data_IF_041876713959
#
_entry.id   IF_041876713959
#
_cell.length_a   1.000
_cell.length_b   1.000
_cell.length_c   1.000
_cell.angle_alpha   90.00
_cell.angle_beta   90.00
_cell.angle_gamma   90.00
#
_symmetry.space_group_name_H-M   'P 1'
#
loop_
_entity.id
_entity.type
_entity.pdbx_description
1 polymer ?
#
# COMPACT_ATOMS: atom_id res chain seq x y z
N UNK A 1 -37.91 -9.55 4.75
CA UNK A 1 -36.09 -8.48 4.60
C UNK A 1 -35.34 -9.15 3.97
N UNK A 2 -34.35 -9.32 3.08
CA UNK A 2 -34.05 -10.06 1.97
C UNK A 2 -32.53 -9.96 3.15
N UNK A 3 -31.58 -11.09 3.18
CA UNK A 3 -30.48 -11.20 4.06
C UNK A 3 -29.67 -10.42 2.75
N UNK A 4 -28.96 -8.94 3.56
CA UNK A 4 -28.03 -9.18 2.78
C UNK A 4 -26.76 -9.41 2.76
N UNK A 5 -25.97 -10.02 1.44
CA UNK A 5 -25.09 -11.20 1.91
C UNK A 5 -23.73 -10.70 2.03
N UNK A 6 -23.12 -11.21 2.82
CA UNK A 6 -21.86 -11.04 3.75
C UNK A 6 -20.58 -10.80 2.74
N UNK A 7 -20.00 -9.68 2.43
CA UNK A 7 -18.48 -9.33 1.81
C UNK A 7 -17.65 -9.82 2.08
N UNK A 8 -16.73 -10.68 1.32
CA UNK A 8 -15.23 -11.19 2.03
C UNK A 8 -14.33 -10.35 1.20
N UNK A 9 -13.18 -9.15 1.78
CA UNK A 9 -12.33 -8.70 1.32
C UNK A 9 -10.93 -9.02 2.05
N UNK A 10 -10.26 -8.95 0.92
CA UNK A 10 -8.93 -9.72 1.58
C UNK A 10 -7.84 -8.39 1.54
N UNK A 11 -7.15 -8.30 2.72
CA UNK A 11 -6.35 -7.12 3.30
C UNK A 11 -4.76 -7.78 2.76
N UNK A 12 -3.79 -7.26 1.37
CA UNK A 12 -3.09 -8.14 0.99
C UNK A 12 -1.64 -6.95 1.17
N UNK A 13 -1.18 -7.30 2.42
CA UNK A 13 -0.40 -6.80 2.79
C UNK A 13 1.25 -7.17 2.23
N UNK A 14 2.05 -5.66 2.27
CA UNK A 14 3.25 -5.16 1.95
C UNK A 14 4.10 -6.11 2.95
N UNK A 15 4.15 -6.32 4.12
CA UNK A 15 4.79 -6.58 5.25
C UNK A 15 4.08 -7.86 5.32
N UNK A 16 4.83 -8.52 7.09
CA UNK A 16 4.47 -9.76 7.73
C UNK A 16 3.21 -9.39 8.17
N UNK A 17 2.49 -10.12 8.63
CA UNK A 17 1.53 -10.36 9.26
C UNK A 17 1.31 -9.26 10.69
N UNK A 18 0.48 -8.19 10.83
CA UNK A 18 0.44 -7.83 12.24
C UNK A 18 -0.07 -8.64 12.65
N UNK A 19 0.37 -8.84 14.24
CA UNK A 19 -0.85 -9.78 15.19
C UNK A 19 -1.52 -9.18 15.82
N UNK A 20 -1.91 -7.35 15.75
CA UNK A 20 -3.50 -6.74 16.14
C UNK A 20 -3.98 -7.09 14.60
N UNK A 21 -5.48 -6.87 14.45
CA UNK A 21 -6.05 -6.84 13.40
C UNK A 21 -6.48 -5.31 13.15
N UNK A 22 -6.40 -4.62 11.60
CA UNK A 22 -6.70 -3.09 11.65
C UNK A 22 -7.97 -3.30 11.53
N UNK A 23 -8.41 -2.18 13.13
CA UNK A 23 -10.02 -1.65 14.05
C UNK A 23 -10.78 -1.20 12.76
N UNK A 24 -10.03 -0.87 11.68
CA UNK A 24 -10.78 0.36 10.92
C UNK A 24 -11.44 -0.70 10.25
N UNK A 25 -10.88 -2.35 9.59
CA UNK A 25 -11.28 -2.78 8.52
C UNK A 25 -12.43 -3.75 9.36
N UNK A 26 -11.95 -3.93 10.75
CA UNK A 26 -13.21 -4.70 11.52
C UNK A 26 -14.58 -4.56 12.17
N UNK A 27 -14.50 -2.54 11.83
CA UNK A 27 -15.63 -2.23 12.10
C UNK A 27 -16.69 -2.22 11.12
N UNK A 28 -16.27 -2.50 9.68
CA UNK A 28 -16.83 -2.46 8.48
C UNK A 28 -18.24 -3.46 8.78
N UNK A 29 -19.14 -3.05 8.20
CA UNK A 29 -20.61 -3.64 8.68
C UNK A 29 -20.87 -4.58 7.62
N UNK A 30 -20.86 -5.97 7.72
CA UNK A 30 -21.58 -7.13 6.63
C UNK A 30 -19.93 -7.43 5.84
N UNK A 31 -18.77 -7.04 6.29
CA UNK A 31 -17.57 -7.25 5.40
C UNK A 31 -16.99 -8.10 6.56
N UNK A 32 -16.34 -9.81 6.27
CA UNK A 32 -15.21 -10.53 7.08
C UNK A 32 -14.35 -9.95 6.10
N UNK A 33 -13.05 -9.58 6.83
CA UNK A 33 -12.07 -9.62 5.90
C UNK A 33 -10.94 -10.81 6.85
N UNK A 34 -9.97 -10.89 5.38
CA UNK A 34 -9.07 -11.94 5.34
C UNK A 34 -7.64 -11.13 5.03
N UNK A 35 -6.96 -11.59 5.94
CA UNK A 35 -5.67 -11.46 6.08
C UNK A 35 -4.82 -11.73 4.78
N UNK A 36 -4.05 -11.65 4.23
CA UNK A 36 -3.52 -12.00 2.92
C UNK A 36 -2.00 -11.12 2.95
N UNK A 37 -0.91 -12.07 3.35
CA UNK A 37 0.35 -11.42 3.81
C UNK A 37 1.51 -12.45 3.37
N UNK A 38 1.93 -12.70 1.77
CA UNK A 38 2.52 -13.31 1.00
C UNK A 38 3.75 -13.40 2.00
N UNK A 39 4.65 -12.39 2.89
CA UNK A 39 5.70 -12.25 3.22
C UNK A 39 6.19 -13.08 4.24
N UNK A 40 4.69 -13.98 5.54
CA UNK A 40 4.61 -14.57 6.48
C UNK A 40 5.65 -15.95 5.57
N UNK A 41 5.79 -16.65 4.26
CA UNK A 41 6.46 -17.63 4.10
C UNK A 41 7.47 -17.55 4.33
N UNK A 42 8.48 -16.46 4.55
CA UNK A 42 9.50 -15.93 4.81
C UNK A 42 10.33 -15.94 6.48
N UNK A 43 11.50 -16.24 6.54
CA UNK A 43 11.85 -15.86 7.41
C UNK A 43 12.25 -14.52 7.35
N UNK A 44 12.94 -13.85 8.69
CA UNK A 44 13.71 -12.70 8.74
C UNK A 44 15.19 -12.41 7.83
N UNK A 45 15.62 -13.82 8.11
CA UNK A 45 16.69 -14.42 7.09
C UNK A 45 16.56 -13.99 5.57
N UNK A 46 15.91 -14.74 5.49
CA UNK A 46 15.25 -14.59 3.97
C UNK A 46 14.63 -13.67 3.48
N UNK A 47 14.06 -12.59 4.26
CA UNK A 47 13.65 -11.19 4.04
C UNK A 47 15.17 -10.56 3.21
N UNK A 48 15.65 -10.57 4.39
CA UNK A 48 16.94 -10.03 3.93
C UNK A 48 17.55 -10.32 3.22
N UNK A 49 17.45 -11.52 2.47
CA UNK A 49 18.54 -12.18 1.70
C UNK A 49 18.13 -11.51 0.13
N UNK A 50 16.45 -12.01 0.31
CA UNK A 50 15.79 -12.14 -1.41
C UNK A 50 15.05 -10.89 -1.85
N UNK A 51 15.14 -9.78 -0.20
CA UNK A 51 13.85 -8.87 -0.40
C UNK A 51 14.78 -7.58 -0.64
N UNK A 52 16.32 -7.70 -0.16
CA UNK A 52 16.63 -6.14 -0.21
C UNK A 52 17.08 -5.50 -1.74
N UNK A 53 16.35 -3.70 -1.26
CA UNK A 53 16.47 -3.52 -2.18
C UNK A 53 17.50 -2.97 -3.16
N UNK A 54 17.44 -3.11 -4.79
CA UNK A 54 18.52 -2.68 -5.30
C UNK A 54 18.94 -1.75 -5.51
N UNK A 55 20.64 -1.79 -6.11
CA UNK A 55 21.13 -0.35 -6.34
C UNK A 55 20.16 0.18 -7.54
N UNK A 56 19.39 1.44 -7.28
CA UNK A 56 18.48 2.48 -7.70
C UNK A 56 17.63 2.40 -7.80
N UNK A 57 17.17 1.27 -6.75
CA UNK A 57 15.49 1.23 -6.50
C UNK A 57 15.25 2.02 -5.16
N UNK A 58 14.37 2.94 -5.23
CA UNK A 58 13.54 3.09 -4.22
C UNK A 58 13.09 2.34 -3.06
N UNK A 59 13.51 2.05 -1.68
CA UNK A 59 13.26 1.29 -0.60
C UNK A 59 12.02 1.40 -0.25
N UNK A 60 10.84 0.51 0.14
CA UNK A 60 9.93 -0.01 0.85
C UNK A 60 10.39 0.01 2.02
N UNK A 61 9.62 0.89 3.06
CA UNK A 61 9.65 0.61 4.61
C UNK A 61 8.51 -0.49 4.49
N UNK A 62 8.76 -1.14 6.00
CA UNK A 62 7.13 -1.96 6.17
C UNK A 62 8.10 -2.56 7.42
N UNK A 63 7.40 -3.44 8.17
CA UNK A 63 7.44 -3.83 9.56
C UNK A 63 7.49 -5.38 9.11
N UNK A 64 8.14 -6.40 9.90
CA UNK A 64 7.63 -7.91 10.22
C UNK A 64 7.07 -8.69 11.42
N UNK A 65 6.99 -9.17 11.72
CA UNK A 65 5.82 -9.95 12.61
C UNK A 65 6.98 -9.40 13.91
N UNK A 66 8.08 -9.47 14.34
CA UNK A 66 8.58 -8.85 15.36
C UNK A 66 8.66 -7.71 15.63
N UNK A 67 7.48 -7.23 14.58
CA UNK A 67 7.96 -5.16 15.32
C UNK A 67 8.92 -4.32 14.32
N UNK A 68 10.24 -5.49 14.09
CA UNK A 68 11.12 -5.05 13.46
C UNK A 68 10.86 -4.26 12.29
N UNK A 69 11.77 -3.00 11.62
CA UNK A 69 11.89 -2.64 10.31
C UNK A 69 12.32 -3.15 9.08
N UNK A 70 12.05 -3.72 8.00
CA UNK A 70 12.70 -3.68 6.96
C UNK A 70 12.56 -3.14 5.75
N UNK A 71 13.44 -2.94 5.08
CA UNK A 71 13.35 -2.18 3.90
C UNK A 71 13.32 -3.38 2.72
N UNK A 72 12.33 -3.15 1.77
CA UNK A 72 12.12 -3.77 0.76
C UNK A 72 12.29 -3.64 -0.63
N UNK A 73 12.50 -3.73 -1.43
CA UNK A 73 12.90 -3.96 -3.24
C UNK A 73 11.33 -4.00 -3.74
N UNK A 74 10.90 -3.03 -4.00
CA UNK A 74 9.80 -3.21 -5.05
C UNK A 74 9.30 -3.93 -5.95
N UNK A 75 11.02 -4.41 -6.48
CA UNK A 75 10.67 -4.94 -7.77
C UNK A 75 10.33 -7.35 -7.06
N UNK A 76 10.85 -7.17 -5.94
CA UNK A 76 11.10 -8.34 -5.28
C UNK A 76 9.74 -8.58 -4.64
N UNK A 77 9.02 -7.21 -4.35
CA UNK A 77 7.72 -7.64 -3.99
C UNK A 77 6.82 -7.73 -4.77
N UNK A 78 6.40 -6.89 -5.51
CA UNK A 78 5.77 -7.14 -6.70
C UNK A 78 4.83 -8.81 -7.59
N UNK A 79 6.31 -9.63 -7.12
CA UNK A 79 6.18 -10.81 -7.28
C UNK A 79 5.46 -11.51 -6.32
N UNK A 80 5.57 -11.28 -5.05
CA UNK A 80 4.98 -11.99 -3.63
C UNK A 80 3.23 -11.22 -3.73
N UNK A 81 3.49 -10.16 -4.23
CA UNK A 81 1.80 -9.30 -3.99
C UNK A 81 0.68 -10.18 -5.20
N UNK A 82 1.67 -10.44 -6.54
CA UNK A 82 0.98 -11.05 -7.23
C UNK A 82 0.55 -12.63 -6.98
N UNK A 83 1.56 -13.14 -5.99
CA UNK A 83 0.50 -14.66 -5.57
C UNK A 83 -0.43 -14.21 -4.17
N UNK A 84 -0.04 -13.17 -3.71
CA UNK A 84 -1.52 -12.73 -2.83
C UNK A 84 -2.52 -12.60 -3.32
N UNK A 85 -2.94 -11.96 -4.42
CA UNK A 85 -3.50 -11.96 -5.85
C UNK A 85 -4.18 -12.90 -6.01
N UNK A 86 -3.49 -13.97 -6.52
CA UNK A 86 -3.57 -15.54 -6.99
C UNK A 86 -4.50 -16.02 -5.90
N UNK A 87 -4.03 -15.98 -4.53
CA UNK A 87 -4.42 -16.77 -2.97
C UNK A 87 -6.14 -16.19 -2.89
N UNK A 88 -6.01 -14.77 -2.80
CA UNK A 88 -7.67 -13.92 -3.08
C UNK A 88 -8.23 -14.33 -3.86
N UNK A 89 -8.12 -14.67 -5.14
CA UNK A 89 -8.64 -15.68 -6.50
C UNK A 89 -9.11 -16.84 -6.46
N UNK A 90 -8.28 -17.63 -5.38
CA UNK A 90 -8.28 -18.76 -5.08
C UNK A 90 -9.62 -19.14 -3.59
N UNK A 91 -9.34 -18.05 -2.81
CA UNK A 91 -10.32 -17.77 -2.04
C UNK A 91 -11.59 -17.59 -2.23
N UNK A 92 -11.98 -17.07 -3.43
CA UNK A 92 -12.87 -15.82 -4.03
C UNK A 92 -13.75 -14.87 -3.39
N UNK A 93 -12.86 -14.45 -2.88
CA UNK A 93 -12.73 -13.09 -2.25
C UNK A 93 -13.59 -12.28 -2.88
N UNK A 94 -14.13 -10.82 -2.89
CA UNK A 94 -15.23 -10.00 -3.41
C UNK A 94 -14.36 -8.91 -3.83
N UNK A 95 -13.20 -8.43 -3.16
CA UNK A 95 -12.55 -7.69 -3.62
C UNK A 95 -10.77 -7.74 -2.77
N UNK A 96 -9.67 -7.19 -2.52
CA UNK A 96 -8.71 -7.20 -2.35
C UNK A 96 -8.22 -5.56 -2.21
N UNK A 97 -7.49 -5.12 -0.79
CA UNK A 97 -7.30 -3.88 -0.62
C UNK A 97 -5.88 -3.93 -0.40
N UNK A 98 -5.28 -3.15 -1.09
CA UNK A 98 -3.66 -3.10 -0.79
C UNK A 98 -3.67 -2.65 0.46
N UNK A 99 -2.45 -2.82 1.35
CA UNK A 99 -2.82 -1.70 2.64
C UNK A 99 -1.53 -1.48 2.77
N UNK A 100 -1.55 -0.45 1.47
CA UNK A 100 0.26 0.46 1.07
C UNK A 100 -0.40 1.71 0.14
N UNK A 101 0.12 2.69 0.53
CA UNK A 101 -0.05 3.87 -0.54
C UNK A 101 1.27 3.41 -1.73
N UNK A 102 1.59 2.84 -2.29
CA UNK A 102 2.96 2.22 -3.07
C UNK A 102 1.97 1.84 -4.41
N UNK A 103 2.63 2.03 -5.57
CA UNK A 103 2.56 2.09 -6.81
C UNK A 103 3.33 0.50 -7.25
N UNK A 104 2.20 -0.24 -7.61
CA UNK A 104 2.43 -1.66 -8.19
C UNK A 104 1.79 -2.28 -9.49
N UNK A 105 3.07 -2.51 -10.57
CA UNK A 105 2.93 -3.25 -11.94
C UNK A 105 2.39 -4.46 -11.49
N UNK A 106 1.09 -4.65 -10.98
CA UNK A 106 0.69 -6.19 -11.18
C UNK A 106 -0.43 -6.37 -12.27
N UNK A 107 -0.01 -8.00 -12.68
CA UNK A 107 -0.98 -8.58 -13.44
C UNK A 107 -1.93 -8.21 -13.97
N UNK A 108 -2.56 -8.08 -15.18
CA UNK A 108 -4.20 -8.76 -14.97
C UNK A 108 -4.91 -9.19 -14.06
N UNK A 109 -5.74 -8.98 -13.29
CA UNK A 109 -6.72 -9.78 -12.05
C UNK A 109 -7.75 -9.97 -12.79
N UNK A 110 -8.49 -11.31 -11.70
CA UNK A 110 -10.15 -11.28 -12.12
C UNK A 110 -10.62 -10.39 -10.85
N UNK A 111 -9.74 -10.22 -10.18
CA UNK A 111 -9.84 -9.57 -8.49
C UNK A 111 -10.24 -8.32 -8.79
N UNK A 112 -11.17 -7.55 -8.01
CA UNK A 112 -11.27 -6.18 -7.97
C UNK A 112 -10.64 -5.50 -7.04
N UNK A 113 -9.17 -5.17 -7.21
CA UNK A 113 -7.93 -4.57 -6.51
C UNK A 113 -8.09 -2.73 -6.23
N UNK A 114 -8.18 -2.48 -4.77
CA UNK A 114 -8.11 -1.49 -4.69
C UNK A 114 -6.69 -0.90 -3.89
N UNK A 115 -6.12 0.15 -4.71
CA UNK A 115 -4.78 0.66 -4.26
C UNK A 115 -5.66 2.18 -3.80
N UNK A 116 -5.07 2.26 -2.27
CA UNK A 116 -5.32 3.43 -1.92
C UNK A 116 -4.36 4.45 -2.01
N UNK A 117 -3.54 4.34 -2.75
CA UNK A 117 -2.42 5.13 -3.37
C UNK A 117 -3.06 6.23 -4.17
N UNK A 118 -3.41 5.73 -4.93
CA UNK A 118 -4.41 5.70 -6.37
C UNK A 118 -5.86 6.70 -5.94
N UNK A 119 -6.41 6.09 -4.75
CA UNK A 119 -7.75 7.04 -4.44
C UNK A 119 -6.97 8.33 -4.08
N UNK A 120 -6.15 7.98 -2.89
CA UNK A 120 -5.15 9.29 -2.34
C UNK A 120 -5.08 10.67 -3.04
N UNK A 121 -4.46 10.14 -4.02
CA UNK A 121 -3.91 10.79 -5.87
C UNK A 121 -5.20 11.68 -6.26
N UNK A 122 -6.25 10.80 -6.38
CA UNK A 122 -7.17 11.12 -7.02
C UNK A 122 -8.04 12.29 -6.26
N UNK A 123 -8.33 11.94 -4.67
CA UNK A 123 -8.76 12.98 -4.20
C UNK A 123 -8.32 14.36 -3.98
N UNK A 124 -7.07 14.40 -4.06
CA UNK A 124 -5.75 15.16 -4.15
C UNK A 124 -6.31 16.00 -5.23
N UNK A 125 -6.14 15.35 -6.04
CA UNK A 125 -6.37 15.97 -8.07
C UNK A 125 -7.69 16.57 -8.12
N UNK A 126 -8.65 15.91 -7.51
CA UNK A 126 -10.06 16.63 -7.33
C UNK A 126 -10.42 17.98 -6.33
N UNK A 127 -9.69 17.97 -5.45
CA UNK A 127 -9.68 19.09 -4.29
C UNK A 127 -9.50 20.27 -4.95
N UNK A 128 -10.39 21.01 -4.59
CA UNK A 128 -10.40 22.48 -4.66
C UNK A 128 -9.69 23.55 -4.16
N UNK A 129 -8.34 23.60 -4.42
CA UNK A 129 -7.46 24.16 -3.40
C UNK A 129 -7.12 26.28 -3.84
N UNK A 130 -6.87 26.37 -2.04
CA UNK A 130 -6.56 27.82 -2.26
C UNK A 130 -4.75 28.10 -2.28
N UNK A 131 -4.63 29.50 -2.98
CA UNK A 131 -3.19 29.93 -2.78
C UNK A 131 -2.75 29.88 -2.13
N UNK A 132 -3.34 30.32 -1.26
CA UNK A 132 -2.48 30.38 0.70
C UNK A 132 -2.24 29.03 1.21
N UNK A 133 -2.78 27.84 0.91
CA UNK A 133 -2.53 26.50 1.58
C UNK A 133 -1.09 26.20 1.45
N UNK A 134 -1.01 25.65 2.60
CA UNK A 134 0.32 24.43 2.08
C UNK A 134 0.17 23.48 2.57
N UNK A 135 0.87 22.38 1.98
CA UNK A 135 0.92 20.81 2.40
C UNK A 135 1.76 20.30 2.22
N UNK A 136 2.05 19.22 3.60
CA UNK A 136 3.32 18.80 3.90
C UNK A 136 3.13 17.33 3.43
N UNK A 137 4.26 16.49 3.02
CA UNK A 137 4.12 15.14 2.93
C UNK A 137 4.87 14.74 4.10
N UNK A 138 4.50 13.57 4.29
CA UNK A 138 5.29 12.89 5.44
C UNK A 138 5.85 11.66 4.86
N UNK A 139 7.06 10.99 5.29
CA UNK A 139 7.46 9.67 4.49
C UNK A 139 7.84 9.33 5.22
N UNK A 140 7.97 7.55 5.28
CA UNK A 140 8.85 7.09 6.50
C UNK A 140 10.40 7.48 5.84
N UNK A 141 10.82 7.40 5.00
CA UNK A 141 12.33 7.24 4.95
C UNK A 141 12.78 8.60 4.22
N UNK A 142 14.31 9.11 4.42
CA UNK A 142 14.66 10.35 4.16
C UNK A 142 14.99 10.42 2.79
N UNK A 143 15.38 8.74 1.84
CA UNK A 143 15.90 9.24 0.31
C UNK A 143 14.74 8.85 -0.35
N UNK A 144 13.50 8.78 0.07
CA UNK A 144 11.91 9.01 -0.38
C UNK A 144 11.36 10.52 -0.55
N UNK A 145 11.92 11.17 0.25
CA UNK A 145 11.49 12.87 -0.14
C UNK A 145 11.93 13.37 -1.48
N UNK A 146 12.85 12.96 -1.94
CA UNK A 146 13.08 13.77 -3.47
C UNK A 146 12.55 13.32 -4.43
N UNK A 147 12.09 11.72 -4.27
CA UNK A 147 11.38 11.72 -5.32
C UNK A 147 9.71 11.63 -5.09
N UNK A 148 9.41 11.33 -3.83
CA UNK A 148 7.98 11.68 -3.90
C UNK A 148 7.51 13.24 -3.30
N UNK A 149 8.63 14.20 -3.09
CA UNK A 149 8.26 15.85 -3.12
C UNK A 149 7.90 15.66 -5.05
N UNK A 150 9.08 15.62 -5.91
CA UNK A 150 8.44 15.66 -7.42
C UNK A 150 7.55 15.12 -7.61
N UNK A 151 6.85 14.27 -7.23
CA UNK A 151 5.36 13.17 -7.49
C UNK A 151 4.10 13.92 -7.50
N UNK A 152 4.33 14.59 -5.59
CA UNK A 152 3.16 15.75 -5.28
C UNK A 152 3.11 16.88 -5.88
N UNK A 153 4.68 17.18 -6.13
CA UNK A 153 4.59 18.76 -6.65
C UNK A 153 3.92 19.12 -7.81
N UNK A 154 4.08 17.95 -8.65
CA UNK A 154 3.29 17.89 -10.32
C UNK A 154 1.42 17.89 -9.73
N UNK A 155 1.45 17.59 -8.45
CA UNK A 155 0.03 17.08 -8.82
C UNK A 155 -0.82 18.18 -7.68
N UNK A 156 -0.11 18.88 -7.04
CA UNK A 156 -0.49 20.30 -6.12
C UNK A 156 -0.45 21.65 -6.86
N UNK A 157 -1.40 22.55 -6.27
CA UNK A 157 -1.15 23.59 -6.97
C UNK A 157 0.21 24.33 -6.74
N UNK A 158 0.83 24.94 -7.91
CA UNK A 158 2.41 25.19 -8.06
C UNK A 158 2.47 26.10 -6.55
N UNK A 159 3.06 26.23 -5.96
CA UNK A 159 4.00 27.41 -5.33
C UNK A 159 4.57 28.60 -6.20
N UNK A 160 3.78 29.59 -6.32
CA UNK A 160 4.63 30.71 -6.69
C UNK A 160 5.68 31.01 -5.33
N UNK A 161 6.88 30.95 -5.94
CA UNK A 161 8.24 31.17 -4.44
C UNK A 161 8.25 32.12 -4.41
N UNK A 162 7.53 33.04 -3.12
CA UNK A 162 7.75 34.08 -2.58
C UNK A 162 9.47 34.15 -2.32
N UNK A 163 10.01 35.00 -3.38
CA UNK A 163 10.99 35.34 -3.40
C UNK A 163 11.19 36.59 -2.26
N UNK A 164 11.15 36.44 -0.86
CA UNK A 164 11.41 36.96 -0.14
C UNK A 164 12.74 37.90 -0.21
#
# INVERSE_FOLDING_TARGET
MIPVPMKRIGLLSVGQSDPVPDSDFQQLPRVEVVDICPLDAYTHAELLEKFSPKIGELPISSNVKSGAEILLSHSALERELQKGILEAEALRLDAIVLTCSGKFDLASSRSRIVFPGQILKEKVLQRVWCEAEKVAIIVPLDEQQGRLEKCWNARLPSEKKLNI
#
